data_IF_497013250135
#
_entry.id   IF_497013250135
#
_cell.length_a   1.000
_cell.length_b   1.000
_cell.length_c   1.000
_cell.angle_alpha   90.00
_cell.angle_beta   90.00
_cell.angle_gamma   90.00
#
_symmetry.space_group_name_H-M   'P 1'
#
loop_
_entity.id
_entity.type
_entity.pdbx_description
1 polymer ?
#
# COMPACT_ATOMS: atom_id res chain seq x y z
N UNK A 1 3.17 2.04 -8.99
CA UNK A 1 3.90 1.30 -10.04
C UNK A 1 3.88 1.61 -10.65
N UNK A 2 3.32 2.71 -11.69
CA UNK A 2 3.67 3.55 -12.91
C UNK A 2 4.47 4.60 -12.52
N UNK A 3 5.20 4.67 -11.57
CA UNK A 3 6.30 5.78 -10.93
C UNK A 3 5.34 7.07 -10.30
N UNK A 4 4.00 6.88 -10.47
CA UNK A 4 3.33 8.45 -9.32
C UNK A 4 3.69 8.12 -8.43
N UNK A 5 3.80 9.26 -7.90
CA UNK A 5 4.19 9.02 -5.89
C UNK A 5 2.98 9.39 -5.26
N UNK A 6 2.78 8.98 -4.71
CA UNK A 6 1.43 9.45 -3.66
C UNK A 6 1.83 10.51 -2.55
N UNK A 7 0.94 11.12 -2.38
CA UNK A 7 0.84 12.53 -0.99
C UNK A 7 -0.67 12.13 -0.74
N UNK A 8 -1.05 11.67 0.57
CA UNK A 8 -2.60 11.22 1.04
C UNK A 8 -2.60 10.94 2.26
N UNK A 9 -3.46 11.03 3.31
CA UNK A 9 -3.80 10.60 4.58
C UNK A 9 -3.70 8.96 4.59
N UNK A 10 -3.32 8.40 5.61
CA UNK A 10 -2.82 7.11 6.16
C UNK A 10 -4.27 6.55 6.39
N UNK A 11 -5.03 6.25 4.84
CA UNK A 11 -5.90 5.12 5.29
C UNK A 11 -6.24 4.06 4.35
N UNK A 12 -7.00 3.24 4.16
CA UNK A 12 -6.96 1.95 3.14
C UNK A 12 -5.57 2.17 2.61
N UNK A 13 -5.74 1.80 1.37
CA UNK A 13 -4.66 1.26 0.52
C UNK A 13 -3.20 1.55 1.02
N UNK A 14 -3.37 3.22 1.23
CA UNK A 14 -2.13 4.03 1.13
C UNK A 14 -1.49 3.31 2.69
N UNK A 15 -2.13 3.58 3.83
CA UNK A 15 -1.58 3.16 5.28
C UNK A 15 -1.13 1.53 4.92
N UNK A 16 -1.59 0.65 3.89
CA UNK A 16 -0.93 -0.45 4.19
C UNK A 16 0.23 -0.62 3.52
N UNK A 17 0.75 0.41 2.34
CA UNK A 17 1.57 0.21 1.37
C UNK A 17 2.67 1.93 1.50
N UNK A 18 2.40 2.17 2.53
CA UNK A 18 3.24 3.21 2.87
C UNK A 18 4.47 2.81 3.68
N UNK A 19 5.75 3.01 3.26
CA UNK A 19 6.96 1.97 4.02
C UNK A 19 8.05 3.10 4.55
N UNK A 20 7.42 4.82 4.62
CA UNK A 20 8.03 6.52 5.47
C UNK A 20 8.92 7.03 3.80
N UNK A 21 9.50 6.04 2.53
CA UNK A 21 10.18 6.32 1.44
C UNK A 21 9.60 6.19 0.21
N UNK A 22 8.17 5.97 0.23
CA UNK A 22 7.61 5.56 -1.36
C UNK A 22 6.86 6.58 -1.50
N UNK A 23 6.54 7.87 -0.42
CA UNK A 23 5.65 8.66 -0.94
C UNK A 23 5.41 9.70 0.40
N UNK A 24 4.22 10.72 0.38
CA UNK A 24 4.41 11.46 1.65
C UNK A 24 2.82 11.05 2.38
N UNK A 25 2.86 10.90 3.62
CA UNK A 25 1.81 10.83 4.39
C UNK A 25 1.01 12.00 4.84
N UNK A 26 0.07 12.55 4.92
CA UNK A 26 -0.78 13.63 5.57
C UNK A 26 -1.13 13.02 6.78
N UNK A 27 -1.22 13.89 8.02
CA UNK A 27 -1.06 13.23 9.12
C UNK A 27 -0.82 12.28 9.99
N UNK A 28 -1.22 11.55 10.66
CA UNK A 28 -0.83 10.68 11.37
C UNK A 28 -1.51 9.53 11.58
N UNK A 29 -1.13 8.01 11.76
CA UNK A 29 -2.60 7.09 12.27
C UNK A 29 -3.35 7.21 13.41
N UNK A 30 -3.22 8.50 14.17
CA UNK A 30 -3.62 8.75 15.54
C UNK A 30 -5.10 9.72 15.14
N UNK A 31 -6.33 9.25 15.31
CA UNK A 31 -7.40 10.40 15.31
C UNK A 31 -7.29 11.84 16.17
N UNK A 32 -7.71 12.60 15.92
CA UNK A 32 -7.69 13.89 17.23
C UNK A 32 -9.12 13.48 17.14
N UNK A 33 -9.16 13.80 18.82
CA UNK A 33 -10.19 14.33 19.59
C UNK A 33 -11.72 14.62 19.06
N UNK A 34 -11.45 15.70 17.92
CA UNK A 34 -13.09 16.47 17.07
C UNK A 34 -12.14 16.61 15.70
N UNK A 35 -13.07 16.50 14.62
CA UNK A 35 -12.86 16.56 12.98
C UNK A 35 -11.88 17.57 12.98
N UNK A 36 -12.44 19.11 13.39
CA UNK A 36 -12.31 20.40 13.01
C UNK A 36 -10.44 20.26 13.50
N UNK A 37 -10.12 19.58 14.83
CA UNK A 37 -8.66 19.89 14.67
C UNK A 37 -8.19 18.87 13.56
N UNK A 38 -8.37 17.73 13.18
CA UNK A 38 -7.94 16.53 12.46
C UNK A 38 -7.56 17.49 11.28
N UNK A 39 -8.98 18.10 11.04
CA UNK A 39 -8.35 18.94 9.31
C UNK A 39 -7.87 19.83 9.68
N UNK A 40 -7.91 20.55 10.84
CA UNK A 40 -6.81 21.61 10.57
C UNK A 40 -5.32 21.24 10.76
N UNK A 41 -4.78 20.44 11.55
CA UNK A 41 -3.66 19.88 11.37
C UNK A 41 -3.23 19.14 9.94
N UNK A 42 -4.52 18.37 9.76
CA UNK A 42 -3.89 17.87 7.93
C UNK A 42 -3.62 18.94 7.34
N UNK A 43 -4.65 20.02 7.33
CA UNK A 43 -4.47 21.38 6.07
C UNK A 43 -2.61 21.81 6.29
N UNK A 44 -2.40 22.03 8.03
CA UNK A 44 -0.78 22.39 8.05
C UNK A 44 -0.02 21.42 7.52
N UNK A 45 -0.02 20.30 7.90
CA UNK A 45 0.88 19.13 7.41
C UNK A 45 1.16 18.51 6.02
N UNK A 46 -0.45 19.32 5.27
CA UNK A 46 -0.36 19.31 3.58
C UNK A 46 0.89 20.37 3.34
N UNK A 47 0.04 21.86 3.32
CA UNK A 47 0.94 23.19 3.40
C UNK A 47 2.47 22.77 3.61
N UNK A 48 2.83 22.33 4.74
CA UNK A 48 3.99 21.97 4.76
C UNK A 48 4.97 21.19 3.89
N UNK A 49 4.18 19.83 3.59
CA UNK A 49 4.79 18.78 2.80
C UNK A 49 4.31 19.43 1.29
N UNK A 50 3.74 20.58 0.63
CA UNK A 50 4.13 20.77 -0.33
C UNK A 50 4.92 22.18 -0.85
N UNK A 51 5.37 23.14 0.25
CA UNK A 51 6.40 23.98 0.68
C UNK A 51 7.83 23.50 0.78
N UNK A 52 8.02 22.67 1.29
CA UNK A 52 9.12 21.95 2.38
C UNK A 52 10.04 21.17 1.39
N UNK A 53 8.63 19.59 1.23
CA UNK A 53 9.28 18.91 0.12
C UNK A 53 9.00 18.28 -0.97
N UNK A 54 7.37 18.31 -1.61
CA UNK A 54 6.95 18.06 -2.88
C UNK A 54 7.60 18.78 -4.11
N UNK A 55 6.97 20.12 -3.60
CA UNK A 55 7.43 21.31 -4.38
C UNK A 55 9.16 21.37 -4.67
N UNK A 56 10.18 21.33 -3.82
CA UNK A 56 11.24 21.09 -4.10
C UNK A 56 11.85 20.00 -4.80
N UNK A 57 11.18 18.82 -4.29
CA UNK A 57 11.81 17.51 -5.08
C UNK A 57 11.28 17.99 -6.49
N UNK A 58 10.21 18.50 -7.15
CA UNK A 58 9.37 18.15 -8.28
C UNK A 58 10.41 19.13 -9.21
N UNK A 59 10.33 20.33 -8.46
CA UNK A 59 11.48 21.56 -9.58
C UNK A 59 12.74 21.27 -9.68
N UNK A 60 13.26 20.82 -8.09
CA UNK A 60 14.84 20.83 -8.10
C UNK A 60 15.34 20.52 -9.47
N UNK A 61 16.25 20.98 -10.40
CA UNK A 61 16.91 19.85 -11.39
C UNK A 61 18.69 20.43 -11.38
N UNK A 62 18.85 19.13 -11.33
CA UNK A 62 20.33 19.48 -11.86
C UNK A 62 21.30 20.16 -12.94
N UNK A 63 22.47 20.39 -12.85
CA UNK A 63 22.99 21.42 -14.28
C UNK A 63 22.58 20.43 -15.74
N UNK A 64 22.14 19.19 -15.93
CA UNK A 64 21.78 18.05 -16.52
C UNK A 64 20.19 18.34 -17.19
N UNK A 65 19.48 19.23 -16.29
CA UNK A 65 18.19 19.40 -16.08
C UNK A 65 17.18 17.88 -15.65
N UNK A 66 18.19 17.30 -15.11
CA UNK A 66 16.81 15.61 -14.66
C UNK A 66 16.56 16.06 -12.61
N UNK A 67 15.74 15.71 -12.11
CA UNK A 67 15.15 15.80 -11.00
C UNK A 67 15.46 14.73 -10.52
N UNK A 68 16.48 14.74 -10.00
CA UNK A 68 17.44 12.98 -9.27
C UNK A 68 16.06 13.22 -8.07
N UNK A 69 15.61 14.08 -6.87
CA UNK A 69 15.11 13.75 -6.10
C UNK A 69 13.73 13.01 -5.95
N UNK A 70 12.84 13.83 -7.55
CA UNK A 70 11.76 13.54 -7.45
C UNK A 70 12.28 11.62 -7.91
N UNK A 71 12.82 11.15 -9.27
CA UNK A 71 13.21 10.45 -9.43
C UNK A 71 13.34 9.14 -8.82
N UNK A 72 14.35 9.80 -7.58
CA UNK A 72 14.26 8.33 -6.29
C UNK A 72 13.00 8.10 -5.52
N UNK A 73 12.49 9.55 -5.39
CA UNK A 73 11.01 9.11 -5.46
C UNK A 73 9.77 7.88 -5.56
N UNK A 74 9.79 8.55 -7.23
CA UNK A 74 9.14 7.48 -8.56
C UNK A 74 9.85 5.99 -8.47
N UNK A 75 11.14 5.98 -8.13
CA UNK A 75 11.73 4.45 -7.68
C UNK A 75 11.25 4.07 -6.81
N UNK A 76 11.38 4.43 -5.80
CA UNK A 76 10.72 4.19 -4.35
C UNK A 76 9.37 3.63 -4.56
N UNK A 77 8.27 4.49 -4.66
CA UNK A 77 7.11 4.29 -5.08
C UNK A 77 6.96 2.64 -5.64
N UNK A 78 7.56 2.45 -7.21
CA UNK A 78 7.45 1.75 -7.92
C UNK A 78 7.84 0.32 -7.00
N UNK A 79 9.56 0.23 -6.48
CA UNK A 79 9.97 -0.43 -6.00
C UNK A 79 8.87 -1.31 -4.68
N UNK A 80 8.05 -0.48 -3.93
CA UNK A 80 7.86 -0.79 -3.19
C UNK A 80 6.07 -1.28 -2.86
N UNK A 81 5.70 -0.66 -4.16
CA UNK A 81 4.05 -1.25 -4.44
C UNK A 81 4.45 -2.44 -5.40
N UNK A 82 4.84 -2.61 -6.33
CA UNK A 82 4.78 -3.28 -7.63
C UNK A 82 4.49 -5.06 -7.31
N UNK A 83 4.84 -5.58 -6.20
CA UNK A 83 5.01 -7.13 -5.85
C UNK A 83 4.14 -6.81 -5.14
N UNK A 84 3.64 -5.82 -3.94
CA UNK A 84 2.86 -6.06 -2.59
C UNK A 84 1.33 -6.34 -3.40
N UNK A 85 0.89 -5.11 -3.90
CA UNK A 85 -0.27 -4.55 -4.74
C UNK A 85 -0.10 -6.03 -6.29
N UNK A 86 0.27 -6.62 -6.31
CA UNK A 86 -0.34 -7.61 -7.31
C UNK A 86 -1.40 -8.74 -6.71
N UNK A 87 -2.06 -8.73 -8.11
CA UNK A 87 -3.21 -9.64 -8.22
C UNK A 87 -2.70 -10.84 -8.43
N UNK A 88 -1.96 -11.22 -8.87
CA UNK A 88 -1.14 -12.63 -9.21
C UNK A 88 -0.99 -13.34 -8.18
N UNK A 89 0.02 -12.13 -7.17
CA UNK A 89 0.31 -12.74 -5.61
C UNK A 89 -1.33 -13.20 -4.45
N UNK A 90 -1.86 -12.04 -5.12
CA UNK A 90 -3.35 -12.29 -4.45
C UNK A 90 -3.93 -13.34 -4.54
N UNK A 91 -3.91 -13.62 -5.70
CA UNK A 91 -4.26 -15.08 -6.38
C UNK A 91 -4.00 -15.90 -6.03
N UNK A 92 -2.64 -16.14 -5.75
CA UNK A 92 -1.88 -17.09 -5.40
C UNK A 92 -2.17 -17.80 -3.74
N UNK A 93 -2.04 -16.51 -3.19
CA UNK A 93 -2.25 -16.43 -1.51
C UNK A 93 -3.49 -17.01 -1.46
N UNK A 94 -4.62 -16.15 -2.08
CA UNK A 94 -6.05 -16.98 -1.74
C UNK A 94 -5.88 -18.53 -1.88
N UNK A 95 -5.39 -18.88 -3.40
CA UNK A 95 -5.49 -19.98 -3.34
C UNK A 95 -4.91 -21.35 -2.41
N UNK A 96 -3.71 -20.91 -2.20
CA UNK A 96 -2.61 -21.55 -1.20
C UNK A 96 -3.32 -21.60 -0.11
N UNK A 97 -3.76 -20.89 0.20
CA UNK A 97 -4.48 -20.38 2.06
C UNK A 97 -5.64 -20.46 2.42
N UNK A 98 -6.80 -20.72 1.41
CA UNK A 98 -7.97 -20.77 1.45
C UNK A 98 -8.58 -21.97 1.03
N UNK A 99 -8.57 -21.66 -0.72
CA UNK A 99 -9.14 -22.47 -1.37
C UNK A 99 -8.56 -24.22 -1.30
N UNK A 100 -7.26 -24.49 -1.63
CA UNK A 100 -6.87 -25.83 -1.21
C UNK A 100 -6.72 -26.22 -0.20
N UNK A 101 -6.83 -25.63 0.74
CA UNK A 101 -6.97 -26.21 2.36
C UNK A 101 -8.54 -26.96 2.54
N UNK A 102 -9.80 -25.87 1.81
CA UNK A 102 -10.82 -26.28 1.78
C UNK A 102 -11.31 -27.34 1.08
N UNK A 103 -10.66 -27.15 -0.03
CA UNK A 103 -10.74 -28.39 -0.85
C UNK A 103 -10.61 -29.94 -0.67
N UNK A 104 -9.43 -29.85 0.18
CA UNK A 104 -8.50 -30.91 0.57
C UNK A 104 -9.82 -31.48 1.99
N UNK A 105 -10.04 -30.41 2.29
CA UNK A 105 -11.14 -31.13 3.72
C UNK A 105 -12.32 -31.68 3.24
N UNK A 106 -12.70 -31.09 2.55
CA UNK A 106 -13.83 -31.98 1.49
C UNK A 106 -14.15 -33.19 1.10
N UNK A 107 -12.91 -33.02 0.21
CA UNK A 107 -12.38 -34.81 -0.11
C UNK A 107 -11.64 -35.81 0.74
N UNK A 108 -11.35 -34.90 2.38
CA UNK A 108 -11.22 -36.25 3.10
C UNK A 108 -12.45 -36.87 3.81
N UNK A 109 -13.28 -35.92 4.14
CA UNK A 109 -14.82 -35.63 4.65
C UNK A 109 -15.52 -36.74 3.65
N UNK A 110 -15.79 -36.76 1.86
CA UNK A 110 -16.10 -37.73 1.53
C UNK A 110 -15.42 -39.07 1.19
N UNK A 111 -14.17 -39.03 1.13
CA UNK A 111 -13.51 -40.26 1.68
C UNK A 111 -13.98 -40.95 2.71
N UNK A 112 -14.00 -40.29 3.85
CA UNK A 112 -14.22 -41.05 4.88
C UNK A 112 -15.54 -41.46 4.87
N UNK A 113 -16.74 -40.61 4.55
CA UNK A 113 -18.11 -41.11 4.68
C UNK A 113 -17.83 -42.20 3.79
N UNK A 114 -17.28 -42.40 2.59
CA UNK A 114 -17.82 -43.41 1.87
C UNK A 114 -16.98 -44.55 2.44
N UNK A 115 -15.94 -44.58 2.74
CA UNK A 115 -15.43 -45.60 3.85
C UNK A 115 -16.39 -46.38 4.90
N UNK A 116 -17.35 -45.09 5.31
CA UNK A 116 -18.08 -45.94 6.67
C UNK A 116 -19.42 -46.37 6.22
N UNK A 117 -19.51 -46.14 5.09
CA UNK A 117 -20.88 -46.77 4.06
C UNK A 117 -20.47 -48.43 3.77
N UNK A 118 -19.01 -48.34 3.36
CA UNK A 118 -18.54 -49.75 3.13
C UNK A 118 -18.79 -50.76 3.48
N UNK A 119 -18.47 -50.66 4.96
CA UNK A 119 -18.30 -51.65 6.54
C UNK A 119 -19.93 -51.89 6.85
#
# INVERSE_FOLDING_TARGET
>A
MNGAVNASVLDGWWDEGFVGDNGWAIGGRSAAADEGTQDWADAQDLYRLLEEEIVPAYYERGADGIPRRWLAQMRRSVASTMWRFSTTRMLADYTEQLYLPAAREESAESEAALAALAD
#
